data_IF_455998379386
#
_entry.id   IF_455998379386
#
_cell.length_a   1.000
_cell.length_b   1.000
_cell.length_c   1.000
_cell.angle_alpha   90.00
_cell.angle_beta   90.00
_cell.angle_gamma   90.00
#
_symmetry.space_group_name_H-M   'P 1'
#
loop_
_entity.id
_entity.type
_entity.pdbx_description
1 polymer ?
#
# COMPACT_ATOMS: atom_id res chain seq x y z
N UNK A 1 11.24 24.40 30.07
CA UNK A 1 10.52 25.58 29.45
C UNK A 1 11.58 25.17 28.13
N UNK A 2 12.52 25.41 27.89
CA UNK A 2 13.34 25.78 26.48
C UNK A 2 12.77 24.59 25.29
N UNK A 3 12.85 23.51 25.70
CA UNK A 3 12.53 21.79 25.02
C UNK A 3 11.31 21.95 24.66
N UNK A 4 10.02 22.76 25.72
CA UNK A 4 8.62 22.30 25.80
C UNK A 4 7.71 23.16 24.32
N UNK A 5 8.22 24.37 24.13
CA UNK A 5 7.87 25.31 22.84
C UNK A 5 8.19 24.74 21.50
N UNK A 6 9.18 24.32 21.10
CA UNK A 6 9.61 23.61 19.93
C UNK A 6 8.46 22.29 19.60
N UNK A 7 8.29 21.58 20.68
CA UNK A 7 7.63 20.62 20.59
C UNK A 7 6.08 20.72 20.10
N UNK A 8 5.49 22.30 20.84
CA UNK A 8 4.22 22.31 20.97
C UNK A 8 3.83 23.28 19.48
N UNK A 9 5.23 23.74 18.61
CA UNK A 9 5.05 24.10 17.45
C UNK A 9 5.12 23.34 16.53
N UNK A 10 6.41 22.08 16.97
CA UNK A 10 5.71 20.94 15.84
C UNK A 10 4.69 20.00 15.63
N UNK A 11 3.91 20.17 17.09
CA UNK A 11 2.30 19.31 17.14
C UNK A 11 1.78 20.39 16.07
N UNK A 12 1.80 21.66 15.97
CA UNK A 12 0.56 22.24 15.65
C UNK A 12 0.93 22.45 14.14
N UNK A 13 2.37 22.45 13.54
CA UNK A 13 2.57 22.41 12.11
C UNK A 13 1.73 20.95 11.67
N UNK A 14 2.14 20.08 12.61
CA UNK A 14 1.61 18.66 12.07
C UNK A 14 -0.21 18.76 12.23
N UNK A 15 -0.30 18.84 13.17
CA UNK A 15 -2.00 19.12 13.13
C UNK A 15 -2.02 19.84 11.96
N UNK A 16 -1.72 21.17 11.84
CA UNK A 16 -1.85 21.74 10.43
C UNK A 16 -1.98 21.34 8.73
N UNK A 17 -0.79 20.43 9.09
CA UNK A 17 -0.48 19.86 7.36
C UNK A 17 -1.29 18.41 7.63
N UNK A 18 -1.62 17.65 8.42
CA UNK A 18 -2.18 16.33 9.10
C UNK A 18 -3.73 16.28 9.45
N UNK A 19 -4.01 17.06 10.20
CA UNK A 19 -5.37 17.02 11.09
C UNK A 19 -6.56 17.75 10.60
N UNK A 20 -5.41 19.00 10.02
CA UNK A 20 -6.66 20.21 9.51
C UNK A 20 -7.47 20.31 8.26
N UNK A 21 -7.09 19.52 7.33
CA UNK A 21 -7.50 19.04 6.22
C UNK A 21 -8.45 18.05 6.21
N UNK A 22 -8.19 16.77 6.75
CA UNK A 22 -9.33 15.93 7.21
C UNK A 22 -10.55 17.09 8.28
N UNK A 23 -10.09 17.47 9.34
CA UNK A 23 -11.23 18.17 9.56
C UNK A 23 -11.93 19.61 9.06
N UNK A 24 -11.56 20.17 7.80
CA UNK A 24 -11.60 21.18 6.91
C UNK A 24 -12.95 19.77 5.87
N UNK A 25 -12.33 18.67 4.98
CA UNK A 25 -13.49 17.76 4.77
C UNK A 25 -14.91 17.48 5.41
N UNK A 26 -14.11 17.25 6.90
CA UNK A 26 -15.72 17.06 8.01
C UNK A 26 -16.79 18.29 7.99
N UNK A 27 -15.92 19.49 8.18
CA UNK A 27 -16.54 20.60 8.27
C UNK A 27 -17.56 20.47 6.92
N UNK A 28 -16.97 20.85 6.03
CA UNK A 28 -17.79 20.93 4.71
C UNK A 28 -18.66 19.93 4.29
N UNK A 29 -18.45 18.29 4.83
CA UNK A 29 -19.45 17.36 4.90
C UNK A 29 -20.57 17.62 5.47
N UNK A 30 -20.42 18.58 6.55
CA UNK A 30 -21.95 19.05 7.77
C UNK A 30 -22.07 20.22 6.99
N UNK A 31 -21.48 20.94 6.29
CA UNK A 31 -22.15 22.35 5.77
C UNK A 31 -22.74 22.25 4.52
N UNK A 32 -23.70 23.00 4.87
CA UNK A 32 -24.83 23.65 3.87
C UNK A 32 -24.57 24.94 3.62
N UNK A 33 -25.85 25.57 2.16
CA UNK A 33 -26.13 27.23 2.16
C UNK A 33 -27.25 27.41 3.21
N UNK A 34 -27.12 27.20 4.26
CA UNK A 34 -28.34 27.94 5.29
C UNK A 34 -27.54 27.15 6.79
N UNK A 35 -25.78 26.36 6.68
CA UNK A 35 -25.65 26.39 8.10
C UNK A 35 -25.38 25.30 8.14
N UNK A 36 -25.30 24.83 9.10
CA UNK A 36 -24.53 23.09 9.59
C UNK A 36 -26.17 22.05 8.66
N UNK A 37 -25.48 21.08 8.48
CA UNK A 37 -26.56 20.41 7.70
C UNK A 37 -26.23 18.77 7.79
N UNK A 38 -26.67 17.67 7.99
CA UNK A 38 -26.85 16.19 7.79
C UNK A 38 -27.37 15.99 6.64
N UNK A 39 -28.34 16.86 5.30
CA UNK A 39 -29.10 16.24 4.48
C UNK A 39 -27.58 15.47 3.79
N UNK A 40 -26.52 15.96 3.29
CA UNK A 40 -25.60 15.39 2.58
C UNK A 40 -25.80 13.96 2.45
N UNK A 41 -25.52 13.69 4.17
CA UNK A 41 -25.53 12.03 4.59
C UNK A 41 -26.64 11.23 4.48
N UNK A 42 -27.41 11.78 4.45
CA UNK A 42 -29.18 11.34 4.28
C UNK A 42 -29.22 11.22 2.89
N UNK A 43 -28.49 12.12 1.46
CA UNK A 43 -27.83 11.42 0.71
C UNK A 43 -27.32 10.43 0.09
N UNK A 44 -25.99 10.46 0.87
CA UNK A 44 -25.52 9.40 0.48
C UNK A 44 -25.83 7.58 0.92
N UNK A 45 -26.66 7.94 1.73
CA UNK A 45 -27.17 6.80 2.23
C UNK A 45 -28.91 6.37 1.87
N UNK A 46 -29.34 7.29 1.19
CA UNK A 46 -30.13 6.86 0.02
C UNK A 46 -30.07 7.01 -0.97
N UNK A 47 -28.97 7.05 -1.85
CA UNK A 47 -28.66 6.81 -2.88
C UNK A 47 -27.61 5.22 -2.97
N UNK A 48 -28.39 4.66 -3.60
CA UNK A 48 -27.84 2.89 -3.57
C UNK A 48 -26.09 2.86 -3.83
N UNK A 49 -25.99 3.66 -5.09
CA UNK A 49 -24.30 3.76 -5.40
C UNK A 49 -23.31 4.18 -4.66
N UNK A 50 -23.86 4.67 -3.67
CA UNK A 50 -22.96 5.51 -2.68
C UNK A 50 -22.42 4.35 -1.30
N UNK A 51 -23.71 4.42 -1.34
CA UNK A 51 -23.38 3.14 0.22
C UNK A 51 -22.90 1.76 -0.16
N UNK A 52 -23.22 1.40 -1.74
CA UNK A 52 -22.47 -0.11 -2.31
C UNK A 52 -20.87 0.72 -2.55
N UNK A 53 -20.55 1.72 -2.97
CA UNK A 53 -19.24 1.56 -3.31
C UNK A 53 -18.44 1.58 -2.02
N UNK A 54 -19.14 1.92 -0.87
CA UNK A 54 -18.99 1.91 0.41
C UNK A 54 -18.58 0.41 0.98
N UNK A 55 -19.56 -0.46 0.88
CA UNK A 55 -19.37 -1.69 1.10
C UNK A 55 -18.88 -2.38 0.07
N UNK A 56 -18.55 -2.03 -1.44
CA UNK A 56 -17.81 -2.58 -2.13
C UNK A 56 -16.12 -2.35 -1.83
N UNK A 57 -15.76 -1.12 -1.16
CA UNK A 57 -14.54 -1.21 -0.63
C UNK A 57 -13.69 -2.02 0.51
N UNK A 58 -15.14 -2.24 1.27
CA UNK A 58 -14.45 -3.15 2.20
C UNK A 58 -14.87 -4.63 2.26
N UNK A 59 -15.41 -4.84 0.91
CA UNK A 59 -15.36 -6.54 0.82
C UNK A 59 -13.92 -6.67 -0.36
N UNK A 60 -13.46 -5.54 -1.57
CA UNK A 60 -12.88 -5.89 -2.07
C UNK A 60 -11.24 -6.43 -1.42
N UNK A 61 -11.08 -5.20 -0.27
CA UNK A 61 -10.17 -4.99 0.77
C UNK A 61 -9.88 -6.33 1.73
N UNK A 62 -11.27 -6.77 2.48
CA UNK A 62 -11.14 -7.71 3.07
C UNK A 62 -10.72 -9.37 1.87
N UNK A 63 -11.29 -9.49 0.51
CA UNK A 63 -11.16 -10.21 -0.18
C UNK A 63 -9.09 -10.14 -0.78
N UNK A 64 -8.57 -8.93 -0.49
CA UNK A 64 -7.23 -8.59 -1.06
C UNK A 64 -6.65 -9.14 0.09
N UNK A 65 -7.07 -9.30 0.91
CA UNK A 65 -6.16 -9.83 2.31
C UNK A 65 -6.33 -11.42 2.42
N UNK A 66 -7.63 -12.13 1.70
CA UNK A 66 -7.60 -13.27 2.05
C UNK A 66 -6.52 -14.05 0.77
N UNK A 67 -6.37 -13.11 -0.44
CA UNK A 67 -5.93 -13.96 -1.91
C UNK A 67 -4.61 -13.52 -1.05
N UNK A 68 -4.06 -12.37 -0.72
CA UNK A 68 -3.06 -12.34 -0.46
C UNK A 68 -2.02 -13.20 0.58
N UNK A 69 -2.57 -13.50 1.76
CA UNK A 69 -2.22 -14.28 2.33
C UNK A 69 -2.26 -15.73 1.69
N UNK A 70 -3.34 -16.28 1.41
CA UNK A 70 -3.17 -17.47 0.24
C UNK A 70 -2.06 -17.84 -0.56
N UNK A 71 -1.39 -16.82 -0.89
CA UNK A 71 -0.38 -16.72 -2.01
C UNK A 71 0.80 -16.42 -1.08
N UNK A 72 0.98 -15.71 0.06
CA UNK A 72 2.07 -14.84 0.51
C UNK A 72 2.69 -15.64 1.55
N UNK A 73 1.64 -16.55 2.02
CA UNK A 73 2.32 -17.50 3.22
C UNK A 73 2.78 -18.83 2.69
N UNK A 74 2.03 -19.23 1.86
CA UNK A 74 3.02 -20.66 1.39
C UNK A 74 4.56 -20.00 0.77
N UNK A 75 4.80 -18.91 0.23
CA UNK A 75 6.24 -18.72 -0.62
C UNK A 75 6.89 -18.12 0.94
N UNK A 76 6.55 -17.68 2.06
CA UNK A 76 7.22 -17.88 3.30
C UNK A 76 7.89 -19.02 3.75
N UNK A 77 6.91 -19.94 3.74
CA UNK A 77 7.23 -20.98 4.48
C UNK A 77 7.89 -21.93 3.38
N UNK A 78 7.88 -22.01 2.17
CA UNK A 78 9.28 -22.62 1.03
C UNK A 78 10.22 -22.01 0.92
N UNK A 79 10.23 -20.61 0.86
CA UNK A 79 11.80 -19.74 1.16
C UNK A 79 12.53 -19.99 2.39
N UNK A 80 11.63 -19.88 3.24
CA UNK A 80 12.37 -20.06 4.88
C UNK A 80 12.66 -21.36 4.98
N UNK A 81 11.69 -22.58 5.18
CA UNK A 81 12.21 -23.55 5.52
C UNK A 81 12.59 -25.17 4.30
N UNK A 82 13.12 -24.54 3.31
CA UNK A 82 13.09 -25.77 2.11
C UNK A 82 14.46 -25.20 2.09
N UNK A 83 15.86 -25.66 1.34
CA UNK A 83 16.42 -25.40 0.20
C UNK A 83 16.74 -26.16 -1.10
N UNK A 84 16.38 -25.26 -1.82
CA UNK A 84 16.39 -25.13 -3.16
C UNK A 84 17.39 -24.54 -4.19
N UNK A 85 18.04 -25.13 -5.15
CA UNK A 85 18.67 -24.42 -6.32
C UNK A 85 18.10 -22.93 -6.28
N UNK A 86 18.62 -21.86 -6.52
CA UNK A 86 18.25 -20.48 -7.21
C UNK A 86 17.51 -19.34 -6.02
N UNK A 87 17.10 -20.60 -4.89
CA UNK A 87 16.05 -19.47 -3.94
C UNK A 87 16.52 -18.19 -3.27
N UNK A 88 17.86 -17.79 -3.28
CA UNK A 88 18.28 -16.53 -2.84
C UNK A 88 17.91 -15.57 -3.99
N UNK A 89 18.54 -15.61 -5.25
CA UNK A 89 17.86 -15.03 -6.33
C UNK A 89 16.19 -14.80 -6.84
N UNK A 90 15.49 -16.24 -6.45
CA UNK A 90 13.99 -16.38 -6.71
C UNK A 90 13.59 -15.41 -5.31
N UNK A 91 14.03 -15.92 -4.13
CA UNK A 91 13.26 -15.02 -3.21
C UNK A 91 13.78 -13.18 -3.52
N UNK A 92 14.54 -13.00 -3.90
CA UNK A 92 14.80 -11.24 -4.41
C UNK A 92 13.67 -11.27 -5.41
N UNK A 93 13.42 -12.07 -6.72
CA UNK A 93 12.21 -11.93 -7.55
C UNK A 93 11.09 -11.73 -7.30
N UNK A 94 10.81 -12.51 -5.91
CA UNK A 94 9.19 -12.82 -5.45
C UNK A 94 8.92 -11.54 -4.25
N UNK A 95 10.32 -10.63 -4.52
CA UNK A 95 9.87 -9.31 -3.52
C UNK A 95 9.92 -8.19 -5.04
N UNK A 96 9.95 -7.89 -5.99
CA UNK A 96 9.93 -6.78 -6.98
C UNK A 96 8.97 -6.36 -6.89
N UNK A 97 7.66 -7.26 -7.51
CA UNK A 97 6.27 -6.41 -7.48
C UNK A 97 6.41 -5.19 -6.86
N UNK A 98 7.12 -5.39 -5.45
CA UNK A 98 6.78 -4.18 -4.46
C UNK A 98 7.30 -2.38 -4.62
N UNK A 99 8.27 -2.87 -5.83
CA UNK A 99 8.76 -1.54 -6.94
C UNK A 99 8.01 -1.36 -7.71
N UNK A 100 7.06 -2.03 -8.52
CA UNK A 100 5.92 -0.75 -9.25
C UNK A 100 5.31 -0.28 -8.81
N UNK A 101 5.58 0.99 -9.10
CA UNK A 101 4.10 1.98 -8.43
C UNK A 101 2.82 1.91 -8.87
N UNK A 102 1.86 2.00 -8.33
CA UNK A 102 0.35 1.63 -8.41
C UNK A 102 -0.26 1.26 -9.85
N UNK A 103 -0.09 2.57 -10.17
CA UNK A 103 -0.54 2.73 -11.61
C UNK A 103 0.28 1.88 -12.59
N UNK A 104 1.50 2.09 -12.23
CA UNK A 104 2.01 1.24 -13.55
C UNK A 104 1.86 -0.33 -13.71
N UNK A 105 1.72 -0.83 -12.30
CA UNK A 105 1.51 -2.14 -11.94
C UNK A 105 0.52 -2.30 -12.70
N UNK A 106 -0.71 -1.59 -12.51
CA UNK A 106 -1.92 -1.48 -13.54
C UNK A 106 -2.00 -1.57 -15.19
N UNK A 107 -0.76 -0.46 -15.11
CA UNK A 107 -0.57 -0.47 -16.76
C UNK A 107 -0.15 -1.50 -17.25
N UNK A 108 0.52 -2.05 -16.72
CA UNK A 108 1.47 -3.67 -17.46
C UNK A 108 0.37 -4.55 -17.36
N UNK A 109 -0.57 -5.03 -16.08
CA UNK A 109 -1.76 -6.23 -16.36
C UNK A 109 -2.34 -5.57 -17.56
N UNK A 110 -2.40 -4.11 -17.99
CA UNK A 110 -3.64 -3.69 -19.13
C UNK A 110 -2.60 -3.95 -20.08
N UNK A 111 -1.64 -4.03 -20.81
CA UNK A 111 -0.52 -4.39 -21.87
C UNK A 111 -0.41 -5.71 -22.17
N UNK A 112 -0.67 -6.78 -20.45
CA UNK A 112 -0.15 -8.19 -20.42
C UNK A 112 -1.13 -8.68 -20.90
N UNK A 113 -2.37 -8.59 -20.00
CA UNK A 113 -3.51 -9.37 -19.77
C UNK A 113 -5.01 -8.93 -20.10
N UNK A 114 -4.76 -7.12 -20.56
CA UNK A 114 -5.97 -7.16 -21.13
C UNK A 114 -6.68 -7.55 -22.44
N UNK A 115 -7.47 -7.21 -22.91
CA UNK A 115 -8.64 -7.24 -23.73
C UNK A 115 -7.83 -7.63 -24.84
N UNK A 116 -7.17 -6.56 -25.45
CA UNK A 116 -6.03 -6.49 -26.36
C UNK A 116 -4.53 -6.65 -25.83
N UNK A 117 -4.07 -7.52 -24.70
CA UNK A 117 -2.73 -7.76 -24.23
C UNK A 117 -2.09 -9.00 -24.64
N UNK A 118 -0.62 -8.71 -24.59
CA UNK A 118 0.00 -9.47 -25.27
C UNK A 118 -0.43 -10.69 -25.16
N UNK A 119 -0.50 -11.36 -23.95
CA UNK A 119 -0.93 -13.00 -23.75
C UNK A 119 -2.25 -13.36 -23.74
N UNK A 120 -3.00 -12.43 -24.05
CA UNK A 120 -4.50 -12.25 -24.54
C UNK A 120 -4.10 -12.70 -25.92
N UNK A 121 -3.66 -11.79 -27.01
CA UNK A 121 -3.62 -12.17 -28.25
C UNK A 121 -2.79 -12.90 -28.74
N UNK A 122 -1.55 -13.45 -27.96
CA UNK A 122 -0.72 -14.58 -28.01
C UNK A 122 -1.61 -16.02 -27.87
N UNK A 123 -2.01 -16.02 -27.24
CA UNK A 123 -3.30 -17.56 -27.08
C UNK A 123 -4.12 -17.44 -27.72
N UNK A 124 -4.70 -16.33 -28.22
CA UNK A 124 -6.14 -16.29 -29.38
C UNK A 124 -5.54 -16.98 -30.34
N UNK A 125 -4.19 -16.11 -31.07
CA UNK A 125 -3.65 -16.56 -31.86
C UNK A 125 -3.44 -17.96 -32.43
N UNK A 126 -2.17 -18.74 -30.71
CA UNK A 126 -2.35 -19.80 -30.78
C UNK A 126 -3.51 -20.83 -30.54
N UNK A 127 -4.52 -20.40 -30.20
CA UNK A 127 -5.89 -21.72 -30.42
C UNK A 127 -6.49 -20.98 -31.23
N UNK A 128 -6.38 -20.21 -32.04
CA UNK A 128 -7.44 -19.41 -33.44
C UNK A 128 -8.79 -19.18 -32.82
N UNK A 129 -8.65 -18.64 -32.00
CA UNK A 129 -10.03 -17.87 -31.23
C UNK A 129 -10.48 -16.65 -32.08
N UNK A 130 -12.00 -16.50 -32.27
CA UNK A 130 -12.02 -15.43 -33.10
C UNK A 130 -12.36 -14.07 -32.01
N UNK A 131 -12.98 -14.31 -30.74
CA UNK A 131 -12.81 -13.25 -29.84
C UNK A 131 -11.72 -13.60 -28.74
N UNK A 132 -11.32 -12.35 -27.89
CA UNK A 132 -9.99 -12.56 -27.05
C UNK A 132 -10.80 -13.85 -25.82
N UNK A 133 -9.80 -14.61 -25.35
CA UNK A 133 -10.09 -15.60 -24.50
C UNK A 133 -10.78 -15.24 -22.99
N UNK A 134 -10.23 -13.96 -22.63
CA UNK A 134 -10.76 -13.24 -21.45
C UNK A 134 -10.62 -11.74 -21.84
N UNK A 135 -11.57 -11.19 -20.45
CA UNK A 135 -11.67 -9.74 -20.69
C UNK A 135 -11.81 -9.12 -19.07
N UNK A 136 -10.68 -8.62 -18.46
CA UNK A 136 -10.05 -7.94 -17.56
C UNK A 136 -11.03 -7.13 -17.38
N UNK A 137 -12.30 -7.04 -16.71
CA UNK A 137 -13.36 -6.05 -15.99
C UNK A 137 -14.04 -6.35 -14.96
N UNK A 138 -14.42 -5.85 -13.52
CA UNK A 138 -14.95 -5.63 -12.65
C UNK A 138 -14.11 -6.14 -11.42
N UNK A 139 -14.69 -6.96 -10.54
CA UNK A 139 -14.04 -7.42 -9.19
C UNK A 139 -12.77 -8.41 -9.28
N UNK A 140 -13.20 -9.52 -10.15
CA UNK A 140 -12.01 -10.32 -10.41
C UNK A 140 -10.76 -9.99 -10.86
N UNK A 141 -10.74 -8.94 -12.04
CA UNK A 141 -9.98 -8.16 -12.73
C UNK A 141 -8.67 -7.16 -11.65
N UNK A 142 -9.83 -6.60 -10.42
CA UNK A 142 -9.15 -6.01 -9.13
C UNK A 142 -8.08 -6.44 -8.41
N UNK A 143 -8.72 -7.66 -8.39
CA UNK A 143 -8.86 -9.14 -7.55
C UNK A 143 -6.82 -9.43 -7.78
N UNK A 144 -7.19 -9.53 -9.14
CA UNK A 144 -5.79 -10.23 -9.83
C UNK A 144 -4.43 -9.50 -9.39
N UNK A 145 -5.02 -7.71 -9.64
CA UNK A 145 -3.85 -7.20 -9.82
C UNK A 145 -3.36 -6.75 -8.23
N UNK A 146 -4.71 -7.30 -7.46
CA UNK A 146 -4.07 -6.72 -5.60
C UNK A 146 -3.34 -8.35 -5.47
N UNK A 147 -3.76 -9.87 -6.02
CA UNK A 147 -3.09 -10.70 -5.66
C UNK A 147 -1.72 -10.24 -6.31
N UNK A 148 -1.35 -10.24 -7.05
CA UNK A 148 0.01 -9.84 -7.67
C UNK A 148 1.03 -8.75 -7.12
N UNK A 149 0.23 -7.79 -6.63
CA UNK A 149 0.85 -5.96 -6.13
C UNK A 149 0.90 -6.67 -4.71
N UNK A 150 0.04 -7.09 -3.97
CA UNK A 150 -0.07 -7.50 -1.82
C UNK A 150 0.50 -8.54 -1.82
N UNK A 151 0.77 -9.41 -2.21
CA UNK A 151 0.86 -10.85 -1.77
C UNK A 151 2.15 -10.98 -0.97
N UNK A 152 3.49 -9.90 -1.76
CA UNK A 152 4.80 -10.05 -0.81
C UNK A 152 4.38 -8.99 0.36
N UNK A 153 3.10 -8.20 1.32
CA UNK A 153 3.28 -7.97 2.59
C UNK A 153 3.67 -8.97 3.23
N UNK A 154 2.52 -10.39 2.81
CA UNK A 154 2.45 -11.63 3.65
C UNK A 154 3.63 -12.14 3.46
N UNK A 155 4.33 -12.40 2.38
CA UNK A 155 5.66 -12.91 1.97
C UNK A 155 6.72 -12.33 2.99
N UNK A 156 7.03 -11.42 3.21
CA UNK A 156 8.07 -10.75 4.02
C UNK A 156 7.43 -10.80 5.31
N UNK A 157 6.57 -10.10 6.22
CA UNK A 157 6.34 -10.63 7.34
C UNK A 157 6.31 -11.74 7.62
N UNK A 158 5.85 -12.82 6.86
CA UNK A 158 5.35 -14.39 7.46
C UNK A 158 6.46 -14.73 7.42
N UNK A 159 7.95 -14.76 6.22
CA UNK A 159 9.49 -14.62 6.53
C UNK A 159 9.98 -14.22 7.66
N UNK A 160 9.68 -12.81 8.07
CA UNK A 160 10.60 -12.36 8.99
C UNK A 160 9.79 -13.02 10.40
N UNK A 161 8.62 -13.22 10.95
CA UNK A 161 7.87 -13.94 11.97
C UNK A 161 9.01 -15.80 11.87
N UNK A 162 8.71 -16.27 10.97
CA UNK A 162 9.14 -17.55 10.56
C UNK A 162 10.75 -17.85 11.31
N UNK A 163 11.41 -16.37 10.99
CA UNK A 163 13.01 -16.58 11.44
C UNK A 163 13.12 -16.18 12.42
N UNK A 164 12.17 -16.12 13.55
CA UNK A 164 12.29 -15.82 14.65
C UNK A 164 11.48 -17.01 15.67
N UNK A 165 10.87 -17.81 15.12
CA UNK A 165 10.20 -19.29 15.97
C UNK A 165 11.11 -20.03 16.72
N UNK A 166 11.69 -19.97 17.92
CA UNK A 166 12.60 -21.28 18.02
C UNK A 166 12.34 -22.21 17.78
N UNK A 167 13.75 -22.80 17.24
CA UNK A 167 13.78 -24.42 17.15
C UNK A 167 13.33 -25.53 18.42
N UNK A 168 13.68 -24.50 19.64
CA UNK A 168 13.33 -25.37 20.82
C UNK A 168 11.69 -26.18 21.44
N UNK A 169 11.26 -24.88 20.47
CA UNK A 169 9.21 -24.86 20.41
C UNK A 169 9.12 -26.14 19.73
N UNK A 170 9.83 -26.20 18.34
CA UNK A 170 9.46 -27.36 17.49
C UNK A 170 10.19 -28.61 17.88
N UNK A 171 11.14 -28.79 18.74
CA UNK A 171 11.87 -29.41 19.37
C UNK A 171 10.67 -30.34 20.60
N UNK A 172 10.75 -29.44 21.38
CA UNK A 172 9.29 -29.84 22.21
C UNK A 172 8.06 -30.39 21.99
N UNK A 173 7.20 -30.06 20.81
CA UNK A 173 6.53 -30.34 20.09
C UNK A 173 6.21 -31.52 19.48
N UNK A 174 7.62 -31.83 19.23
CA UNK A 174 8.02 -33.33 18.44
C UNK A 174 8.07 -33.91 19.51
N UNK A 175 9.20 -34.16 21.05
CA UNK A 175 9.07 -34.92 21.87
C UNK A 175 7.65 -35.26 22.44
N UNK A 176 6.63 -34.10 22.42
CA UNK A 176 5.27 -34.52 23.01
C UNK A 176 4.57 -35.19 21.88
N UNK A 177 5.30 -35.90 20.96
CA UNK A 177 4.43 -36.49 19.87
C UNK A 177 3.58 -35.45 18.67
N UNK A 178 3.43 -34.23 19.07
CA UNK A 178 2.97 -33.82 17.96
C UNK A 178 3.59 -33.37 16.09
N UNK A 179 2.83 -34.31 15.00
CA UNK A 179 3.24 -34.31 13.74
C UNK A 179 3.04 -32.76 13.31
N UNK A 180 3.58 -32.84 12.06
CA UNK A 180 3.55 -31.45 11.56
C UNK A 180 2.26 -30.81 11.27
N UNK A 181 1.37 -31.31 11.26
CA UNK A 181 0.46 -30.72 10.97
C UNK A 181 -0.45 -30.09 12.31
N UNK A 182 -0.05 -30.67 13.15
CA UNK A 182 -0.18 -30.25 14.86
C UNK A 182 0.90 -29.13 15.23
N UNK A 183 1.98 -29.25 14.85
CA UNK A 183 3.09 -28.26 15.49
C UNK A 183 3.07 -26.91 14.50
N UNK A 184 2.42 -27.19 12.91
CA UNK A 184 2.24 -26.02 12.40
C UNK A 184 0.73 -24.89 13.04
N UNK A 185 -0.40 -25.88 13.71
CA UNK A 185 -1.64 -25.03 13.35
C UNK A 185 -1.53 -24.96 15.07
N UNK A 186 -0.61 -25.21 15.91
CA UNK A 186 -0.56 -25.55 17.46
C UNK A 186 0.47 -24.66 17.84
N UNK A 187 1.77 -24.99 17.15
CA UNK A 187 2.69 -23.77 17.90
C UNK A 187 3.27 -22.65 16.75
N UNK A 188 2.86 -23.02 15.12
CA UNK A 188 4.05 -21.97 14.40
C UNK A 188 2.61 -20.77 14.12
N UNK A 189 1.37 -21.40 13.43
CA UNK A 189 0.70 -20.41 13.28
C UNK A 189 0.34 -19.45 14.45
N UNK A 190 -0.19 -20.09 15.71
CA UNK A 190 0.06 -19.27 16.94
C UNK A 190 1.02 -17.88 16.85
N UNK A 191 2.22 -18.56 16.87
CA UNK A 191 3.62 -17.60 16.79
C UNK A 191 3.51 -16.12 15.84
N UNK A 192 3.19 -16.79 14.78
CA UNK A 192 2.66 -16.08 13.76
C UNK A 192 1.62 -14.82 13.13
N UNK A 193 0.95 -14.93 14.18
CA UNK A 193 -0.37 -14.13 14.18
C UNK A 193 0.10 -13.00 14.05
N UNK A 194 0.79 -12.06 15.09
CA UNK A 194 1.59 -10.99 15.11
C UNK A 194 2.13 -10.43 13.93
N UNK A 195 2.80 -11.28 13.18
CA UNK A 195 3.17 -11.05 11.72
C UNK A 195 2.55 -10.67 10.29
N UNK A 196 0.86 -12.10 10.72
CA UNK A 196 0.36 -11.98 9.77
C UNK A 196 -0.86 -10.53 10.52
N UNK A 197 -0.81 -10.35 11.15
CA UNK A 197 -1.71 -9.43 11.45
C UNK A 197 -1.34 -8.04 10.95
N UNK A 198 -0.11 -7.73 10.96
CA UNK A 198 0.87 -6.89 10.50
C UNK A 198 0.60 -6.85 8.84
N UNK A 199 0.40 -7.53 8.37
CA UNK A 199 0.60 -8.44 6.83
C UNK A 199 -0.68 -7.38 6.59
N UNK A 200 -1.71 -8.68 7.00
CA UNK A 200 -3.17 -8.28 6.86
C UNK A 200 -3.47 -6.95 6.99
N UNK A 201 -3.25 -5.78 7.90
CA UNK A 201 -3.20 -4.42 8.36
C UNK A 201 -3.07 -3.99 6.88
N UNK A 202 -1.30 -3.83 6.60
CA UNK A 202 -0.85 -3.09 5.58
C UNK A 202 -1.53 -3.46 4.35
N UNK A 203 -2.18 -4.80 3.71
CA UNK A 203 -2.58 -5.02 2.88
C UNK A 203 -3.77 -4.50 2.42
N UNK A 204 -4.71 -4.62 3.96
CA UNK A 204 -6.42 -4.15 3.47
C UNK A 204 -6.25 -2.51 3.97
N UNK A 205 -5.40 -1.87 4.32
CA UNK A 205 -5.10 -0.29 3.91
C UNK A 205 -4.70 -0.11 2.40
N UNK A 206 -3.76 -0.77 1.85
CA UNK A 206 -3.26 -0.61 0.45
C UNK A 206 -4.35 -0.46 -0.35
N UNK A 207 -5.15 -1.94 0.23
CA UNK A 207 -6.74 -2.44 -0.95
C UNK A 207 -7.26 -1.12 -0.55
N UNK A 208 -8.13 -0.69 0.53
CA UNK A 208 -8.57 0.42 0.61
C UNK A 208 -8.41 1.76 -0.28
N UNK A 209 -7.47 2.26 0.19
CA UNK A 209 -6.59 2.78 -1.10
C UNK A 209 -6.48 3.34 -2.36
N UNK A 210 -6.68 1.96 -3.19
CA UNK A 210 -6.32 1.51 -4.55
C UNK A 210 -7.75 2.22 -5.25
N UNK A 211 -7.03 2.79 -6.23
CA UNK A 211 -7.33 3.76 -7.11
C UNK A 211 -7.40 3.02 -8.93
N UNK A 212 -6.03 3.48 -8.82
CA UNK A 212 -5.58 2.82 -10.56
C UNK A 212 -6.57 1.27 -11.07
N UNK A 213 -5.89 0.16 -9.86
CA UNK A 213 -6.96 -1.06 -10.74
C UNK A 213 -8.55 -0.72 -10.59
N UNK A 214 -9.45 -0.56 -9.61
CA UNK A 214 -10.20 -0.25 -9.59
C UNK A 214 -10.86 0.79 -10.55
N UNK A 215 -10.22 2.01 -11.22
CA UNK A 215 -10.49 2.76 -12.44
C UNK A 215 -10.63 2.30 -13.41
N UNK A 216 -9.22 1.56 -13.71
CA UNK A 216 -8.89 0.90 -14.98
C UNK A 216 -9.82 -0.36 -15.09
N UNK A 217 -9.99 -0.88 -14.49
CA UNK A 217 -10.49 -2.45 -14.33
C UNK A 217 -12.70 -2.63 -13.88
N UNK A 218 -12.50 -1.37 -13.28
CA UNK A 218 -13.92 -1.72 -12.48
C UNK A 218 -15.10 -1.85 -13.74
N UNK A 219 -15.08 -1.34 -14.68
CA UNK A 219 -16.02 -0.87 -15.74
C UNK A 219 -17.19 -0.53 -14.60
N UNK A 220 -18.20 -1.13 -14.14
CA UNK A 220 -19.42 -0.70 -13.35
C UNK A 220 -19.16 -0.96 -11.57
N UNK A 221 -17.92 -1.88 -11.39
CA UNK A 221 -17.45 -1.75 -10.19
C UNK A 221 -17.20 -0.85 -9.21
N UNK A 222 -17.84 0.05 -8.93
CA UNK A 222 -16.92 1.79 -8.13
C UNK A 222 -16.69 0.87 -6.75
N UNK A 223 -15.49 1.29 -5.81
CA UNK A 223 -15.40 1.75 -4.74
C UNK A 223 -15.17 3.12 -4.37
N UNK A 224 -15.33 3.17 -2.74
CA UNK A 224 -15.09 4.81 -2.72
C UNK A 224 -14.06 5.66 -3.22
N UNK A 225 -13.25 4.96 -3.71
CA UNK A 225 -11.63 5.54 -3.98
C UNK A 225 -12.09 6.42 -5.55
N UNK A 226 -12.98 5.74 -6.37
CA UNK A 226 -13.30 6.13 -7.71
C UNK A 226 -14.29 6.69 -7.93
N UNK A 227 -15.47 6.29 -7.01
CA UNK A 227 -16.75 7.42 -6.48
C UNK A 227 -16.61 8.63 -6.32
N UNK A 228 -15.54 8.64 -5.23
CA UNK A 228 -15.11 10.18 -4.30
C UNK A 228 -14.59 11.16 -5.93
N UNK A 229 -13.89 10.45 -7.03
CA UNK A 229 -13.21 11.20 -7.91
C UNK A 229 -14.77 11.50 -8.87
N UNK A 230 -15.57 10.46 -9.02
CA UNK A 230 -16.83 10.09 -10.02
C UNK A 230 -17.54 11.68 -9.65
N UNK A 231 -17.87 11.74 -8.07
CA UNK A 231 -19.04 12.37 -7.63
C UNK A 231 -18.04 13.99 -7.39
N UNK A 232 -16.76 14.06 -8.00
CA UNK A 232 -16.24 15.17 -7.73
C UNK A 232 -16.20 16.30 -9.46
N UNK A 233 -15.99 14.76 -10.28
CA UNK A 233 -15.85 15.39 -11.57
C UNK A 233 -17.75 15.80 -12.32
N UNK A 234 -18.70 15.48 -11.28
CA UNK A 234 -19.87 15.56 -11.63
C UNK A 234 -20.32 16.90 -10.76
N UNK A 235 -19.47 17.51 -10.24
CA UNK A 235 -19.73 18.91 -9.77
C UNK A 235 -20.44 18.68 -8.19
N UNK A 236 -21.08 17.31 -7.76
CA UNK A 236 -21.25 17.18 -6.31
C UNK A 236 -20.37 16.54 -5.51
N UNK A 237 -20.17 18.18 -5.20
CA UNK A 237 -18.71 18.91 -4.27
C UNK A 237 -19.20 17.94 -2.90
N UNK A 238 -20.34 18.35 -2.42
CA UNK A 238 -20.57 18.23 -1.01
C UNK A 238 -21.14 16.81 -0.67
N UNK A 239 -21.33 16.02 -1.78
CA UNK A 239 -21.49 14.51 -1.24
C UNK A 239 -19.93 13.83 -1.80
N UNK A 240 -19.50 14.52 -2.47
CA UNK A 240 -17.55 13.41 -2.65
C UNK A 240 -17.09 13.90 -1.10
N UNK A 241 -17.81 14.99 -0.40
CA UNK A 241 -16.50 14.99 1.13
C UNK A 241 -17.34 14.02 1.80
N UNK A 242 -19.00 13.93 1.56
CA UNK A 242 -19.20 12.86 2.44
C UNK A 242 -18.52 11.34 2.23
N UNK A 243 -18.49 11.02 0.94
CA UNK A 243 -17.51 9.96 0.41
C UNK A 243 -16.37 10.18 0.85
N UNK A 244 -15.60 11.00 1.34
CA UNK A 244 -14.20 10.93 1.72
C UNK A 244 -14.38 10.80 3.17
N UNK A 245 -15.39 11.12 4.14
CA UNK A 245 -15.40 11.31 5.26
C UNK A 245 -15.78 9.67 6.04
N UNK A 246 -17.14 8.76 4.50
CA UNK A 246 -16.88 8.06 5.27
C UNK A 246 -15.84 6.73 4.89
N UNK A 247 -14.93 7.16 3.72
CA UNK A 247 -14.20 6.54 3.85
C UNK A 247 -12.94 6.71 4.52
N UNK A 248 -12.40 7.71 5.22
CA UNK A 248 -11.39 7.65 6.27
C UNK A 248 -12.22 6.94 7.59
N UNK A 249 -13.70 7.09 7.61
CA UNK A 249 -13.86 6.49 8.70
C UNK A 249 -14.05 5.16 8.72
N UNK A 250 -14.03 4.36 7.81
CA UNK A 250 -13.73 2.75 7.48
C UNK A 250 -12.23 2.99 7.66
N UNK A 251 -11.07 3.38 6.99
CA UNK A 251 -9.50 3.15 7.50
C UNK A 251 -9.46 3.28 8.78
N UNK A 252 -10.34 4.50 9.59
CA UNK A 252 -9.97 4.45 11.12
C UNK A 252 -10.41 3.31 11.57
N UNK A 253 -11.82 2.69 11.05
CA UNK A 253 -12.25 1.41 12.12
C UNK A 253 -11.70 0.34 11.79
N UNK A 254 -11.46 0.03 10.50
CA UNK A 254 -10.24 -1.24 10.06
C UNK A 254 -8.52 -0.70 10.83
N UNK A 255 -8.34 -0.18 11.32
CA UNK A 255 -6.94 0.45 11.44
C UNK A 255 -7.16 0.37 13.01
N UNK A 256 -8.60 0.91 14.07
CA UNK A 256 -8.69 0.00 15.38
C UNK A 256 -9.10 -1.01 15.48
N UNK A 257 -9.80 -1.73 14.51
CA UNK A 257 -9.88 -3.24 15.21
C UNK A 257 -8.96 -4.74 14.98
N UNK A 258 -7.90 -3.86 14.37
CA UNK A 258 -6.49 -4.49 13.88
C UNK A 258 -5.80 -4.23 15.34
N UNK A 259 -5.33 -2.96 15.67
CA UNK A 259 -4.57 -2.83 16.75
C UNK A 259 -4.94 -3.21 18.17
N UNK A 260 -6.41 -3.43 17.63
CA UNK A 260 -7.20 -4.03 19.26
C UNK A 260 -7.11 -5.56 19.16
N UNK A 261 -7.02 -6.32 18.31
CA UNK A 261 -6.34 -7.66 17.63
C UNK A 261 -4.76 -7.71 18.40
N UNK A 262 -4.02 -7.19 17.96
CA UNK A 262 -2.68 -6.96 17.96
C UNK A 262 -1.92 -6.56 18.86
N UNK A 263 -2.97 -5.93 19.97
CA UNK A 263 -2.43 -5.63 21.43
C UNK A 263 -2.62 -6.88 22.34
N UNK A 264 -3.93 -7.60 22.16
CA UNK A 264 -3.99 -9.03 22.56
C UNK A 264 -3.05 -9.83 22.64
N UNK A 265 -2.10 -9.98 21.58
CA UNK A 265 -1.74 -11.20 20.94
C UNK A 265 -0.29 -10.44 21.07
N UNK A 266 0.31 -9.61 21.37
CA UNK A 266 1.38 -9.18 21.65
C UNK A 266 2.16 -9.13 23.48
N UNK A 267 0.94 -9.49 23.99
CA UNK A 267 0.84 -9.35 25.78
C UNK A 267 1.34 -11.30 25.57
N UNK A 268 0.88 -11.79 24.81
CA UNK A 268 0.86 -13.29 25.34
C UNK A 268 2.03 -13.78 23.96
N UNK A 269 2.62 -13.17 23.19
CA UNK A 269 4.09 -13.86 22.54
C UNK A 269 5.29 -13.24 22.49
N UNK A 270 5.68 -13.26 24.01
CA UNK A 270 6.94 -12.60 24.69
C UNK A 270 8.68 -13.34 24.03
N UNK A 271 8.27 -14.62 23.36
CA UNK A 271 9.48 -15.80 23.28
C UNK A 271 10.29 -15.25 22.04
N UNK A 272 11.50 -14.29 22.07
CA UNK A 272 12.51 -14.66 21.04
C UNK A 272 13.63 -15.77 21.21
N UNK A 273 13.05 -16.38 20.25
CA UNK A 273 14.48 -17.63 19.86
C UNK A 273 15.33 -17.69 18.87
N UNK A 274 16.03 -18.36 18.60
CA UNK A 274 17.22 -19.16 17.39
C UNK A 274 16.00 -19.62 16.66
N UNK A 275 16.32 -19.25 15.54
CA UNK A 275 15.56 -19.71 14.12
C UNK A 275 15.91 -20.88 14.35
N UNK A 276 15.18 -22.53 13.48
CA UNK A 276 15.46 -23.97 12.95
C UNK A 276 16.21 -23.84 12.35
N UNK A 277 17.14 -24.53 11.61
CA UNK A 277 18.48 -25.19 10.79
C UNK A 277 17.20 -25.35 9.77
N UNK A 278 17.44 -24.50 7.93
CA UNK A 278 16.35 -24.77 7.01
C UNK A 278 17.16 -26.50 6.75
N UNK A 279 15.58 -26.83 6.21
CA UNK A 279 15.40 -28.68 5.82
C UNK A 279 16.22 -28.60 4.10
N UNK A 280 17.10 -29.57 3.80
CA UNK A 280 16.89 -30.15 2.91
C UNK A 280 16.16 -30.87 2.59
N UNK A 281 15.10 -31.01 1.20
CA UNK A 281 14.07 -31.74 1.17
C UNK A 281 14.89 -33.41 0.33
N UNK A 282 14.81 -34.15 1.32
CA UNK A 282 15.18 -36.03 1.11
C UNK A 282 15.15 -36.14 -0.34
N UNK A 283 14.38 -35.84 -0.98
CA UNK A 283 13.74 -36.57 -2.43
C UNK A 283 14.45 -35.29 -3.29
N UNK A 284 15.70 -35.91 -4.32
CA UNK A 284 16.07 -34.85 -5.17
C UNK A 284 15.18 -34.62 -6.11
N UNK A 285 13.84 -35.27 -6.33
CA UNK A 285 13.09 -34.98 -7.37
C UNK A 285 11.82 -33.81 -6.60
N UNK A 286 11.93 -33.93 -5.54
CA UNK A 286 10.63 -33.34 -4.37
C UNK A 286 11.71 -31.31 -4.46
N UNK A 287 13.36 -31.89 -4.61
CA UNK A 287 14.05 -30.28 -4.85
C UNK A 287 13.99 -30.06 -6.21
N UNK A 288 14.10 -30.76 -7.21
CA UNK A 288 13.94 -30.04 -8.63
C UNK A 288 12.51 -29.46 -9.13
N UNK A 289 11.53 -30.09 -8.54
CA UNK A 289 9.73 -30.13 -8.75
C UNK A 289 9.95 -28.12 -7.81
N UNK A 290 10.67 -28.27 -6.63
CA UNK A 290 10.03 -27.54 -5.99
C UNK A 290 10.81 -26.04 -6.88
N UNK A 291 12.23 -26.27 -6.78
CA UNK A 291 13.49 -25.17 -7.74
C UNK A 291 12.15 -24.67 -8.95
N UNK A 292 11.80 -25.98 -10.11
CA UNK A 292 11.22 -25.60 -10.97
C UNK A 292 9.62 -24.51 -11.05
N UNK A 293 9.16 -24.84 -9.56
CA UNK A 293 7.86 -24.51 -9.78
C UNK A 293 8.02 -22.54 -9.17
N UNK A 294 8.91 -22.62 -8.52
CA UNK A 294 9.66 -21.82 -7.87
C UNK A 294 10.13 -20.84 -9.24
N UNK A 295 10.96 -21.44 -10.10
CA UNK A 295 11.33 -20.49 -11.53
C UNK A 295 10.11 -20.52 -12.03
N UNK A 296 8.89 -21.10 -12.34
CA UNK A 296 7.58 -20.87 -13.38
C UNK A 296 7.24 -19.43 -12.22
N UNK A 297 6.74 -20.02 -11.30
CA UNK A 297 6.32 -18.81 -10.16
C UNK A 297 6.89 -17.21 -10.73
N UNK A 298 8.18 -17.42 -10.32
CA UNK A 298 9.19 -16.29 -10.98
C UNK A 298 9.01 -15.70 -11.94
N UNK A 299 8.98 -16.25 -12.94
CA UNK A 299 9.03 -16.51 -14.37
C UNK A 299 7.40 -15.23 -14.37
N UNK A 300 6.28 -15.64 -14.35
CA UNK A 300 4.77 -15.24 -13.78
C UNK A 300 4.84 -13.94 -13.24
N UNK A 301 5.50 -13.72 -12.17
CA UNK A 301 5.75 -12.73 -11.54
C UNK A 301 6.50 -11.56 -12.12
N UNK A 302 7.56 -11.78 -12.99
CA UNK A 302 8.42 -11.39 -13.53
C UNK A 302 7.55 -10.51 -15.26
N UNK A 303 6.32 -11.45 -15.69
CA UNK A 303 5.87 -10.57 -16.89
C UNK A 303 5.20 -9.29 -16.63
N UNK A 304 4.57 -8.84 -15.59
CA UNK A 304 4.01 -7.73 -15.73
C UNK A 304 5.43 -6.58 -15.64
N UNK A 305 7.05 -7.15 -15.62
CA UNK A 305 8.07 -5.92 -15.33
C UNK A 305 8.45 -6.32 -16.95
N UNK A 306 8.09 -7.57 -17.55
CA UNK A 306 9.14 -7.80 -18.93
C UNK A 306 8.09 -6.99 -19.91
N UNK A 307 6.75 -6.65 -19.96
CA UNK A 307 5.89 -6.16 -20.82
C UNK A 307 6.28 -4.88 -20.82
N UNK A 308 6.77 -4.06 -19.48
CA UNK A 308 6.93 -2.58 -19.60
C UNK A 308 8.32 -2.23 -20.18
N UNK A 309 9.51 -3.23 -19.81
CA UNK A 309 11.00 -2.99 -20.81
C UNK A 309 10.24 -3.55 -22.24
N UNK A 310 9.56 -4.45 -22.91
CA UNK A 310 9.01 -4.66 -24.18
C UNK A 310 8.75 -3.50 -24.46
N UNK A 311 7.27 -2.78 -24.03
CA UNK A 311 6.52 -1.55 -24.52
C UNK A 311 7.66 -0.38 -24.62
N UNK A 312 8.29 0.02 -23.49
CA UNK A 312 9.55 0.55 -23.50
C UNK A 312 10.33 0.69 -24.69
N UNK A 313 10.64 -0.37 -25.60
CA UNK A 313 10.83 -0.16 -26.69
C UNK A 313 10.39 -0.44 -28.16
N UNK A 314 8.74 -0.48 -27.88
CA UNK A 314 7.76 -0.01 -29.26
C UNK A 314 7.52 1.12 -29.21
N UNK A 315 7.57 1.63 -30.55
CA UNK A 315 7.15 2.90 -31.28
C UNK A 315 5.83 3.37 -31.11
N UNK A 316 5.28 4.30 -30.48
CA UNK A 316 3.95 4.71 -30.05
C UNK A 316 2.96 4.36 -31.57
N UNK A 317 1.92 3.77 -31.93
CA UNK A 317 1.01 3.30 -32.67
C UNK A 317 1.90 2.40 -33.86
N UNK A 318 2.76 1.54 -33.68
CA UNK A 318 3.50 0.84 -34.14
C UNK A 318 3.09 -0.80 -33.80
N UNK A 319 2.23 -0.68 -32.92
CA UNK A 319 1.80 -2.31 -32.34
C UNK A 319 0.02 -2.04 -31.97
N UNK A 320 -0.61 -2.69 -32.63
CA UNK A 320 -1.97 -2.27 -32.49
C UNK A 320 -2.54 -3.97 -32.60
N UNK A 321 -2.42 -4.83 -33.33
CA UNK A 321 -3.13 -5.71 -33.38
C UNK A 321 -2.06 -7.35 -33.43
N UNK A 322 -0.82 -6.76 -33.63
CA UNK A 322 0.14 -8.08 -33.86
C UNK A 322 0.43 -8.89 -32.62
N UNK A 323 0.26 -10.58 -32.45
CA UNK A 323 1.00 -11.16 -31.16
C UNK A 323 2.19 -10.61 -30.15
N UNK A 324 3.05 -10.40 -31.21
CA UNK A 324 5.05 -9.80 -30.64
C UNK A 324 4.86 -8.14 -31.57
N UNK A 325 5.39 -7.34 -31.06
CA UNK A 325 5.85 -6.37 -31.63
C UNK A 325 6.55 -6.31 -33.29
N UNK A 326 6.06 -5.31 -34.15
CA UNK A 326 6.77 -5.53 -35.28
C UNK A 326 7.48 -5.40 -35.37
N UNK A 327 8.23 -3.57 -34.49
CA UNK A 327 9.13 -3.33 -34.20
C UNK A 327 9.71 -2.24 -33.07
N UNK A 328 11.13 -3.17 -33.11
CA UNK A 328 11.61 -2.65 -31.70
C UNK A 328 12.78 -1.62 -31.68
N UNK A 329 13.31 -0.88 -31.21
CA UNK A 329 14.03 -0.04 -30.98
C UNK A 329 14.24 1.51 -29.95
N UNK A 330 15.18 2.16 -29.95
CA UNK A 330 15.29 3.05 -28.55
C UNK A 330 14.40 4.58 -28.97
N UNK A 331 13.80 4.68 -29.96
CA UNK A 331 13.24 5.70 -30.33
C UNK A 331 12.25 6.36 -28.95
N UNK A 332 11.99 5.69 -28.16
CA UNK A 332 11.27 6.45 -26.99
C UNK A 332 12.04 6.37 -26.15
N UNK A 333 13.24 6.20 -25.76
CA UNK A 333 14.48 6.40 -24.76
C UNK A 333 15.21 7.99 -25.63
N UNK A 334 15.50 8.17 -26.80
CA UNK A 334 16.17 9.24 -26.84
C UNK A 334 14.87 9.99 -27.11
N UNK A 335 13.39 10.00 -27.42
CA UNK A 335 12.42 10.87 -27.05
C UNK A 335 12.40 11.50 -25.76
N UNK A 336 12.82 10.68 -24.68
CA UNK A 336 12.69 11.32 -23.49
C UNK A 336 13.72 12.76 -22.97
N UNK A 337 14.69 12.81 -23.68
CA UNK A 337 15.89 13.88 -24.11
C UNK A 337 15.30 15.08 -24.32
N UNK A 338 14.01 14.95 -25.47
CA UNK A 338 13.21 16.28 -25.71
C UNK A 338 12.56 17.12 -24.66
N UNK A 339 12.57 18.17 -24.58
CA UNK A 339 12.17 19.34 -23.31
C UNK A 339 10.72 18.85 -22.73
N UNK A 340 9.71 18.51 -23.71
CA UNK A 340 8.67 18.26 -23.29
C UNK A 340 8.33 16.70 -22.15
N UNK A 341 8.77 16.25 -22.85
CA UNK A 341 8.86 14.43 -22.62
C UNK A 341 9.93 14.60 -20.53
N UNK A 342 10.87 15.42 -21.16
CA UNK A 342 11.62 15.99 -20.00
C UNK A 342 11.28 16.39 -18.81
N UNK A 343 10.27 16.91 -18.97
CA UNK A 343 9.53 18.11 -17.88
C UNK A 343 8.47 17.57 -16.93
N UNK A 344 7.90 16.31 -17.25
CA UNK A 344 7.15 15.48 -16.39
C UNK A 344 8.59 15.51 -15.22
N UNK A 345 9.63 14.46 -15.89
CA UNK A 345 10.54 13.80 -15.18
C UNK A 345 11.29 15.03 -14.40
N UNK A 346 11.82 15.82 -14.35
CA UNK A 346 12.21 17.40 -13.86
C UNK A 346 10.73 17.49 -13.14
N UNK A 347 9.76 17.89 -12.87
CA UNK A 347 8.88 17.94 -12.32
C UNK A 347 8.52 17.40 -11.08
N UNK A 348 8.52 15.58 -11.47
CA UNK A 348 8.93 14.26 -10.45
C UNK A 348 9.66 14.33 -9.38
N UNK A 349 11.32 15.02 -9.93
CA UNK A 349 12.25 14.77 -9.55
C UNK A 349 12.53 16.02 -8.10
N UNK A 350 11.95 17.27 -8.54
CA UNK A 350 12.41 18.49 -7.45
C UNK A 350 11.10 18.11 -7.13
N UNK A 351 9.88 17.86 -7.11
CA UNK A 351 8.68 17.49 -6.01
C UNK A 351 9.22 16.59 -5.26
N UNK A 352 9.64 15.47 -5.21
CA UNK A 352 9.85 14.48 -4.74
C UNK A 352 10.96 14.81 -3.68
N UNK A 353 12.16 15.08 -4.30
CA UNK A 353 13.15 15.62 -3.35
C UNK A 353 12.98 16.73 -1.96
N UNK A 354 11.75 17.76 -2.35
CA UNK A 354 11.45 19.05 -2.07
C UNK A 354 10.69 18.09 -0.35
N UNK A 355 9.81 17.35 -0.95
CA UNK A 355 9.05 16.34 0.08
C UNK A 355 9.79 15.37 0.65
N UNK A 356 10.56 15.06 0.27
CA UNK A 356 11.37 14.16 1.08
C UNK A 356 12.52 14.54 2.14
N UNK A 357 13.27 15.80 2.13
CA UNK A 357 13.98 16.62 2.71
C UNK A 357 12.52 17.29 3.47
N UNK A 358 11.54 17.41 3.29
CA UNK A 358 10.51 18.31 4.70
C UNK A 358 9.83 16.95 5.66
N UNK A 359 9.98 16.14 5.28
CA UNK A 359 9.56 14.50 5.65
C UNK A 359 10.29 13.91 6.49
N UNK A 360 11.95 14.21 5.96
CA UNK A 360 12.95 13.94 7.04
C UNK A 360 13.27 14.85 8.06
N UNK A 361 13.07 16.35 8.30
CA UNK A 361 13.55 17.01 9.09
C UNK A 361 11.95 16.74 9.96
N UNK A 362 10.71 17.11 9.53
CA UNK A 362 9.69 16.97 10.51
C UNK A 362 9.82 15.44 11.26
N UNK A 363 9.67 14.51 10.45
CA UNK A 363 9.67 13.08 10.99
C UNK A 363 10.75 12.96 12.04
N UNK A 364 12.34 13.29 11.62
CA UNK A 364 13.05 13.31 12.71
C UNK A 364 12.83 14.00 13.67
N UNK A 365 12.65 15.56 13.64
CA UNK A 365 12.03 16.72 15.03
C UNK A 365 10.68 15.73 16.00
N UNK A 366 9.77 14.88 14.78
CA UNK A 366 8.64 14.48 15.84
C UNK A 366 8.99 13.39 16.17
N UNK A 367 9.98 12.42 15.93
CA UNK A 367 10.67 11.38 16.70
C UNK A 367 11.19 11.61 18.08
N UNK A 368 11.89 12.52 17.77
CA UNK A 368 12.75 12.93 19.05
C UNK A 368 11.90 13.14 19.75
N UNK A 369 11.07 14.41 20.15
CA UNK A 369 9.93 14.82 20.95
C UNK A 369 8.69 13.47 21.10
N UNK A 370 8.51 13.11 20.69
CA UNK A 370 7.53 11.55 20.23
C UNK A 370 7.79 10.54 20.82
N UNK A 371 9.46 10.13 20.85
CA UNK A 371 10.00 9.05 21.77
C UNK A 371 10.02 9.14 23.35
N UNK A 372 9.29 10.40 23.89
CA UNK A 372 9.19 10.49 25.16
C UNK A 372 8.01 10.10 26.00
N UNK A 373 7.83 10.17 26.99
CA UNK A 373 6.90 9.40 27.59
C UNK A 373 5.64 10.84 28.13
N UNK A 374 4.60 11.20 27.53
CA UNK A 374 3.64 11.76 27.58
C UNK A 374 2.77 12.18 26.59
N UNK A 375 1.55 12.74 27.10
CA UNK A 375 0.31 13.45 25.75
C UNK A 375 1.19 13.68 24.73
N UNK A 376 1.70 14.35 24.86
CA UNK A 376 2.34 15.41 23.56
C UNK A 376 3.26 14.75 22.58
N UNK A 377 3.76 13.12 23.49
CA UNK A 377 4.71 12.06 22.58
C UNK A 377 3.33 11.42 21.72
N UNK A 378 2.99 11.18 22.20
CA UNK A 378 1.72 10.29 21.80
C UNK A 378 0.92 10.70 20.87
N UNK A 379 0.42 12.34 20.94
CA UNK A 379 -0.18 13.04 20.17
C UNK A 379 0.72 13.47 18.58
N UNK A 380 2.02 13.59 19.04
CA UNK A 380 3.23 13.65 17.65
C UNK A 380 3.29 12.62 17.09
N UNK A 381 3.52 11.32 17.80
CA UNK A 381 3.64 9.83 17.07
C UNK A 381 2.50 9.36 16.06
N UNK A 382 0.93 10.06 17.05
CA UNK A 382 0.12 10.06 16.31
C UNK A 382 -0.24 10.41 15.44
N UNK A 383 0.32 11.93 14.69
CA UNK A 383 -0.38 12.58 13.42
C UNK A 383 0.95 12.15 12.59
N UNK A 384 2.07 11.62 12.82
CA UNK A 384 3.15 11.16 12.19
C UNK A 384 2.60 9.14 11.44
N UNK A 385 1.33 8.86 12.37
CA UNK A 385 0.98 7.39 12.13
C UNK A 385 -0.34 7.65 10.96
N UNK A 386 -1.09 8.87 11.02
CA UNK A 386 -2.16 9.31 10.75
C UNK A 386 -2.25 8.88 9.16
N UNK A 387 -1.44 9.60 8.61
CA UNK A 387 -1.33 9.76 6.91
C UNK A 387 -0.93 8.34 6.25
N UNK A 388 -0.61 6.74 6.85
CA UNK A 388 -0.55 5.70 6.27
C UNK A 388 -1.97 4.71 6.45
N UNK A 389 -2.61 5.81 7.33
CA UNK A 389 -3.85 4.71 7.63
C UNK A 389 -4.92 5.53 6.74
N UNK A 390 -4.95 6.45 6.24
CA UNK A 390 -6.40 7.12 5.13
C UNK A 390 -5.62 6.97 3.93
N UNK A 391 -6.45 6.54 2.55
CA UNK A 391 -6.27 6.22 1.43
C UNK A 391 -5.69 7.71 1.49
N UNK A 392 -4.76 8.04 -0.14
CA UNK A 392 -4.27 8.71 -0.74
C UNK A 392 -5.45 9.74 -1.33
N UNK A 393 -6.81 8.99 -1.56
CA UNK A 393 -7.85 10.00 -2.76
C UNK A 393 -8.59 10.66 -1.30
N UNK A 394 -8.30 10.35 0.42
CA UNK A 394 -9.44 10.89 0.74
C UNK A 394 -7.80 12.55 1.28
N UNK A 395 -6.32 11.76 1.39
CA UNK A 395 -5.97 12.99 1.80
C UNK A 395 -5.94 14.21 0.37
N UNK A 396 -6.17 13.65 -0.90
CA UNK A 396 -6.18 14.28 -2.08
C UNK A 396 -7.13 15.09 -2.32
N UNK A 397 -8.50 15.03 -1.63
CA UNK A 397 -10.03 15.94 -1.62
C UNK A 397 -9.60 17.08 -0.77
N UNK A 398 -9.02 16.15 0.80
CA UNK A 398 -9.27 17.01 1.96
C UNK A 398 -7.84 18.05 1.98
N UNK A 399 -6.84 18.05 1.12
CA UNK A 399 -6.12 19.47 0.70
C UNK A 399 -6.68 19.92 -0.63
N UNK A 400 -6.97 19.43 -1.46
CA UNK A 400 -7.72 20.27 -2.93
C UNK A 400 -8.92 21.17 -1.93
N UNK A 401 -10.04 20.62 -1.03
CA UNK A 401 -10.69 21.17 -0.37
C UNK A 401 -10.09 22.81 0.58
N UNK A 402 -9.34 21.80 1.50
CA UNK A 402 -8.41 22.89 2.10
C UNK A 402 -7.80 24.09 1.35
N UNK A 403 -7.00 24.13 0.59
CA UNK A 403 -6.08 24.90 -0.24
C UNK A 403 -6.90 25.29 -1.57
N UNK A 404 -8.25 25.26 -1.64
CA UNK A 404 -8.66 26.05 -2.78
C UNK A 404 -9.50 26.98 -2.73
N UNK A 405 -9.19 27.97 -1.19
CA UNK A 405 -9.84 29.25 -1.28
C UNK A 405 -8.52 30.30 0.01
N UNK A 406 -8.72 31.12 -0.62
CA UNK A 406 -7.47 32.18 0.10
C UNK A 406 -8.29 32.77 1.61
N UNK A 407 -8.44 32.08 2.70
CA UNK A 407 -9.09 32.59 3.86
C UNK A 407 -7.44 32.37 4.95
N UNK A 408 -6.33 33.55 4.70
CA UNK A 408 -5.19 33.16 5.66
C UNK A 408 -5.60 33.07 7.08
N UNK A 409 -6.89 34.15 7.66
CA UNK A 409 -6.89 33.53 9.24
C UNK A 409 -7.24 32.94 9.55
N UNK A 410 -7.89 31.76 9.02
CA UNK A 410 -8.05 30.31 9.20
C UNK A 410 -7.24 29.19 8.63
N UNK A 411 -5.86 29.80 8.48
CA UNK A 411 -4.90 28.84 8.12
C UNK A 411 -5.24 28.25 6.04
N UNK A 412 -5.97 29.10 5.82
CA UNK A 412 -6.18 28.30 4.21
C UNK A 412 -5.26 29.18 3.23
N UNK A 413 -5.19 28.73 2.46
CA UNK A 413 -4.02 29.90 1.20
C UNK A 413 -4.61 28.73 -0.10
N UNK A 414 -4.40 29.01 -1.27
CA UNK A 414 -4.69 28.82 -2.66
C UNK A 414 -3.65 27.81 -3.06
N UNK A 415 -3.41 26.48 -2.97
CA UNK A 415 -2.25 25.83 -3.40
C UNK A 415 -2.85 24.68 -4.73
N UNK A 416 -3.94 25.28 -4.77
CA UNK A 416 -4.83 24.20 -6.35
C UNK A 416 -3.95 25.44 -7.45
N UNK A 417 -3.66 24.35 -8.68
CA UNK A 417 -3.44 24.89 -9.53
C UNK A 417 -1.35 25.52 -9.58
N UNK A 418 -1.02 25.68 -8.41
CA UNK A 418 0.55 26.14 -8.08
C UNK A 418 1.26 24.38 -7.84
N UNK A 419 2.62 24.77 -8.34
CA UNK A 419 3.25 23.36 -8.11
C UNK A 419 3.81 23.11 -6.63
N UNK A 420 3.08 23.35 -5.58
CA UNK A 420 3.42 23.30 -4.44
C UNK A 420 2.29 21.96 -3.64
N UNK A 421 1.33 22.20 -4.22
CA UNK A 421 0.25 21.39 -3.55
C UNK A 421 0.55 19.87 -3.83
N UNK A 422 1.48 19.49 -4.55
CA UNK A 422 1.74 18.13 -4.64
C UNK A 422 2.95 17.62 -4.30
N UNK A 423 4.22 18.84 -3.69
CA UNK A 423 4.66 18.36 -2.52
C UNK A 423 4.16 18.06 -1.68
N UNK A 424 3.61 18.97 -1.31
CA UNK A 424 2.83 18.99 0.10
C UNK A 424 1.57 17.74 0.26
N UNK A 425 1.18 17.58 -0.79
CA UNK A 425 0.66 15.87 -0.66
C UNK A 425 1.82 14.76 -0.81
N UNK A 426 2.67 14.62 -1.32
CA UNK A 426 3.88 13.54 -1.08
C UNK A 426 4.62 13.53 0.40
N UNK A 427 4.81 15.14 0.88
CA UNK A 427 5.07 15.39 2.28
C UNK A 427 4.57 14.22 3.20
N UNK A 428 3.49 14.86 2.86
CA UNK A 428 1.82 14.46 4.32
C UNK A 428 1.76 12.75 3.85
N UNK A 429 1.61 12.25 3.07
CA UNK A 429 1.78 10.85 2.60
C UNK A 429 3.14 9.84 3.43
N UNK A 430 4.03 10.65 2.73
CA UNK A 430 5.08 10.07 3.02
C UNK A 430 6.39 10.23 4.49
N UNK A 431 5.18 10.95 5.57
CA UNK A 431 5.62 11.33 7.08
C UNK A 431 5.78 10.02 7.66
N UNK A 432 4.59 8.92 7.63
CA UNK A 432 4.89 7.98 8.49
C UNK A 432 5.81 7.19 8.18
N UNK A 433 6.37 7.07 7.13
CA UNK A 433 8.19 6.40 6.29
C UNK A 433 8.94 6.95 7.33
N UNK A 434 9.43 8.05 7.39
CA UNK A 434 9.96 8.63 8.22
C UNK A 434 10.16 8.62 9.31
N UNK A 435 9.41 9.63 9.51
CA UNK A 435 9.02 9.28 11.20
C UNK A 435 8.86 8.20 11.98
N UNK A 436 8.22 6.94 11.59
CA UNK A 436 8.56 5.63 12.33
C UNK A 436 9.95 5.40 11.86
N UNK A 437 10.53 5.43 11.27
CA UNK A 437 12.15 4.76 11.02
C UNK A 437 13.36 5.37 12.27
N UNK A 438 12.64 6.88 12.03
CA UNK A 438 13.27 7.43 13.23
C UNK A 438 12.93 7.16 14.70
N UNK A 439 11.93 7.44 14.60
CA UNK A 439 10.92 6.63 16.66
C UNK A 439 12.29 5.53 16.72
N UNK A 440 11.87 4.63 16.10
CA UNK A 440 12.37 2.96 16.10
C UNK A 440 13.80 3.19 16.22
N UNK A 441 14.67 4.56 15.78
CA UNK A 441 16.34 4.86 16.95
C UNK A 441 16.02 5.57 17.95
N UNK A 442 15.11 6.30 17.73
CA UNK A 442 15.42 7.41 19.11
C UNK A 442 14.94 6.17 20.20
N UNK A 443 13.96 5.23 20.05
CA UNK A 443 13.63 4.00 21.12
C UNK A 443 15.16 3.20 21.70
N UNK A 444 15.43 3.14 20.80
CA UNK A 444 17.00 2.14 21.14
C UNK A 444 18.33 3.29 21.82
N UNK A 445 17.72 4.42 21.68
CA UNK A 445 18.81 5.58 22.61
C UNK A 445 19.10 5.47 24.17
N UNK A 446 19.53 5.40 24.65
CA UNK A 446 19.55 5.66 25.95
C UNK A 446 19.19 7.03 26.68
N UNK A 447 17.91 7.38 26.89
CA UNK A 447 17.59 8.39 27.44
C UNK A 447 19.13 9.50 28.34
N UNK A 448 19.77 8.68 29.09
CA UNK A 448 21.01 9.12 29.30
C UNK A 448 21.89 10.41 28.97
N UNK A 449 22.19 9.85 27.22
CA UNK A 449 22.76 10.32 26.26
C UNK A 449 22.32 11.52 25.28
N UNK A 450 20.84 12.16 26.42
CA UNK A 450 20.43 13.32 25.24
C UNK A 450 20.27 13.97 26.59
N UNK A 451 20.65 13.58 28.06
CA UNK A 451 20.52 14.69 28.92
C UNK A 451 22.13 15.16 28.83
N UNK A 452 23.51 14.24 28.88
CA UNK A 452 24.72 14.36 28.51
C UNK A 452 25.10 15.22 27.46
N UNK A 453 24.14 15.81 26.70
CA UNK A 453 24.42 16.11 25.11
C UNK A 453 23.52 17.88 25.13
N UNK A 454 22.83 17.98 26.59
CA UNK A 454 22.19 19.19 26.88
C UNK A 454 22.65 20.36 27.84
#
# INVERSE_FOLDING_TARGET
MKRFLPAVSLAAVLLWLVGYPLLMTLLEALGGAGGWTTGHFAEFFGRRDEWLALWRSLWISAASVGLAALVGVPLAFLFERTEFPGRRLLGAIVALPVALPPLVGVIAFLFLYGESGFATRAVQALLGLAEPPWRLVGPGAILLVHAYSMYVYFYLFTRAGLSRVDAALLEAAASLGAGRRRTLVRVVLPLLRPALAGAALLTFMTSLASFSAPYLFGGGFRVMTTQIVASRLNGEIALAQVETVMLAALAFLGLWAMRRADRAEAAATGVRGVAPARRRLRSPLARTAAGLLGWLLAAVLLLPHAVLVLVSLVPPFTWLAEPVPPVLNLSNWISLFQAERLRPVVNSLWMAAAATVAAVALGVAAARFGARRGRLGGLLEGLIAVPWAIPGTVFAVALASTFNANQPWIGRFVLIGTPWILPLAYLVRNLPLTGRAALAGFRQLDPALEEAAS
#
